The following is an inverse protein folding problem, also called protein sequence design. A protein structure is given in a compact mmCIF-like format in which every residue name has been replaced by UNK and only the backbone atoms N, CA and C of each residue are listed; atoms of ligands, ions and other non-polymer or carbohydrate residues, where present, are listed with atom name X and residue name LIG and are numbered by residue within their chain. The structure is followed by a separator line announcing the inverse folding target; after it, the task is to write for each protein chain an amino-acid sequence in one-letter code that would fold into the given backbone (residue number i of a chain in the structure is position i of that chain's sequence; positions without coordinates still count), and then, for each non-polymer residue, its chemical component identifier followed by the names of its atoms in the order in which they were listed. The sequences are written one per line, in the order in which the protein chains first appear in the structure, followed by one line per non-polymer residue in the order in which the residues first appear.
data_IF_523982155692
#
_entry.id   IF_523982155692
#
_cell.length_a   1.000
_cell.length_b   1.000
_cell.length_c   1.000
_cell.angle_alpha   90.00
_cell.angle_beta   90.00
_cell.angle_gamma   90.00
#
_symmetry.space_group_name_H-M   'P 1'
#
loop_
_entity.id
_entity.type
_entity.pdbx_description
1 polymer ?
#
# COMPACT_ATOMS: atom_id res chain seq x y z
N UNK A 1 27.96 -65.13 -69.20
CA UNK A 1 26.87 -64.47 -70.22
C UNK A 1 26.04 -63.61 -69.12
N UNK A 2 26.05 -63.29 -67.89
CA UNK A 2 25.09 -62.22 -67.05
C UNK A 2 25.39 -61.28 -67.13
N UNK A 3 26.78 -60.59 -67.13
CA UNK A 3 27.08 -59.35 -67.93
C UNK A 3 26.85 -58.67 -69.03
N UNK A 4 26.90 -59.42 -69.71
CA UNK A 4 26.05 -59.03 -71.38
C UNK A 4 24.45 -58.46 -71.24
N UNK A 5 23.87 -58.96 -70.38
CA UNK A 5 22.39 -59.19 -69.89
C UNK A 5 22.18 -57.89 -69.19
N UNK A 6 23.10 -57.95 -67.67
CA UNK A 6 23.11 -57.01 -67.11
C UNK A 6 23.24 -55.40 -68.01
N UNK A 7 24.27 -55.18 -68.98
CA UNK A 7 24.73 -54.25 -69.24
C UNK A 7 23.49 -53.81 -70.20
N UNK A 8 22.80 -55.01 -71.29
CA UNK A 8 21.69 -54.82 -71.99
C UNK A 8 20.58 -54.13 -71.27
N UNK A 9 20.18 -54.98 -70.18
CA UNK A 9 18.79 -54.49 -69.03
C UNK A 9 18.90 -52.90 -68.98
N UNK A 10 19.90 -52.67 -68.29
CA UNK A 10 20.76 -51.40 -67.99
C UNK A 10 20.59 -49.93 -69.04
N UNK A 11 20.79 -50.50 -70.62
CA UNK A 11 20.88 -49.67 -71.50
C UNK A 11 18.90 -49.65 -71.54
N UNK A 12 18.12 -50.69 -71.75
CA UNK A 12 16.82 -50.59 -71.93
C UNK A 12 15.91 -49.84 -70.85
N UNK A 13 16.45 -49.51 -69.28
CA UNK A 13 16.27 -49.35 -67.96
C UNK A 13 16.95 -47.46 -68.37
N UNK A 14 17.44 -46.84 -69.00
CA UNK A 14 18.26 -45.90 -68.86
C UNK A 14 17.76 -45.37 -70.42
N UNK A 15 17.34 -46.14 -71.42
CA UNK A 15 16.47 -45.91 -72.44
C UNK A 15 14.99 -45.67 -72.27
N UNK A 16 14.49 -46.39 -71.05
CA UNK A 16 13.41 -46.34 -70.93
C UNK A 16 12.54 -44.94 -70.17
N UNK A 17 13.84 -44.36 -69.32
CA UNK A 17 13.73 -42.82 -69.29
C UNK A 17 13.30 -41.91 -69.97
N UNK A 18 14.28 -42.11 -71.11
CA UNK A 18 14.24 -41.57 -72.23
C UNK A 18 12.45 -41.25 -73.02
N UNK A 19 12.51 -42.62 -72.73
CA UNK A 19 11.22 -43.28 -73.80
C UNK A 19 9.87 -42.45 -72.78
N UNK A 20 10.38 -42.17 -71.75
CA UNK A 20 8.96 -42.03 -70.71
C UNK A 20 8.82 -40.09 -70.81
N UNK A 21 10.54 -39.59 -71.05
CA UNK A 21 10.10 -38.21 -70.93
C UNK A 21 10.01 -38.21 -72.55
N UNK A 22 10.24 -38.85 -73.43
CA UNK A 22 10.11 -38.87 -74.71
C UNK A 22 8.11 -38.63 -75.09
N UNK A 23 7.79 -39.35 -74.50
CA UNK A 23 6.15 -39.90 -74.35
C UNK A 23 5.55 -39.19 -74.17
N UNK A 24 6.08 -38.06 -72.64
CA UNK A 24 5.36 -36.55 -71.48
C UNK A 24 5.83 -35.31 -72.63
N UNK A 25 6.75 -35.87 -73.37
CA UNK A 25 6.69 -34.41 -74.80
C UNK A 25 5.96 -34.66 -75.77
N UNK A 26 5.58 -35.99 -76.26
CA UNK A 26 4.61 -36.49 -76.97
C UNK A 26 2.93 -35.97 -76.67
N UNK A 27 3.07 -36.31 -75.45
CA UNK A 27 1.47 -36.57 -74.94
C UNK A 27 1.06 -34.74 -74.58
N UNK A 28 2.12 -33.85 -74.89
CA UNK A 28 1.70 -32.52 -74.46
C UNK A 28 2.20 -31.69 -75.86
N UNK A 29 2.41 -31.98 -77.32
CA UNK A 29 2.33 -31.72 -78.57
C UNK A 29 0.60 -31.53 -78.71
N UNK A 30 -0.01 -32.20 -78.78
CA UNK A 30 -0.99 -31.94 -79.41
C UNK A 30 -2.06 -30.74 -78.92
N UNK A 31 -1.61 -30.15 -77.66
CA UNK A 31 -1.78 -28.43 -76.93
C UNK A 31 -1.18 -27.70 -78.25
N UNK A 32 -0.27 -28.14 -78.45
CA UNK A 32 0.51 -26.84 -79.41
C UNK A 32 0.20 -27.35 -81.03
N UNK A 33 -0.34 -28.06 -81.55
CA UNK A 33 -0.31 -28.51 -82.70
C UNK A 33 -2.04 -27.39 -83.26
N UNK A 34 -0.72 -27.02 -84.42
CA UNK A 34 -2.71 -26.12 -85.15
C UNK A 34 -3.93 -27.02 -85.48
N UNK A 35 -4.71 -26.80 -85.39
CA UNK A 35 -6.21 -28.08 -85.67
C UNK A 35 -6.22 -28.25 -87.14
N UNK A 36 -5.33 -28.05 -87.53
CA UNK A 36 -4.96 -27.89 -89.45
C UNK A 36 -3.86 -28.67 -89.60
N UNK A 37 -3.03 -29.15 -88.58
CA UNK A 37 -2.21 -29.99 -88.91
C UNK A 37 -2.02 -31.12 -89.86
N UNK A 38 -2.98 -31.85 -90.38
CA UNK A 38 -2.78 -32.62 -91.25
C UNK A 38 -2.85 -32.23 -92.55
N UNK A 39 -3.31 -30.78 -93.11
CA UNK A 39 -3.20 -30.25 -94.38
C UNK A 39 -1.96 -30.03 -94.79
N UNK A 40 -0.91 -29.09 -93.93
CA UNK A 40 -0.04 -28.26 -94.02
C UNK A 40 1.32 -29.44 -94.38
N UNK A 41 2.27 -28.35 -94.92
CA UNK A 41 3.64 -29.11 -95.22
C UNK A 41 4.14 -29.24 -93.94
N UNK A 42 5.21 -30.13 -94.40
CA UNK A 42 6.34 -30.28 -93.24
C UNK A 42 7.03 -28.65 -93.11
N UNK A 43 7.23 -27.98 -93.56
CA UNK A 43 7.85 -26.90 -93.94
C UNK A 43 6.91 -25.51 -92.74
N UNK A 44 5.96 -25.81 -93.22
CA UNK A 44 5.00 -25.19 -92.64
C UNK A 44 4.44 -25.30 -91.13
N UNK A 45 4.44 -27.08 -90.59
CA UNK A 45 3.92 -27.29 -89.83
C UNK A 45 5.23 -27.31 -89.00
N UNK A 46 6.30 -26.76 -88.85
CA UNK A 46 7.52 -26.60 -88.19
C UNK A 46 7.33 -24.85 -87.79
N UNK A 47 7.36 -24.10 -88.90
CA UNK A 47 7.07 -22.87 -88.86
C UNK A 47 6.12 -22.39 -87.82
N UNK A 48 5.06 -23.23 -87.56
CA UNK A 48 3.99 -22.48 -86.70
C UNK A 48 4.13 -23.13 -85.29
N UNK A 49 4.46 -24.67 -85.40
CA UNK A 49 5.21 -25.07 -83.60
C UNK A 49 6.07 -24.12 -83.56
N UNK A 50 7.03 -24.06 -84.05
CA UNK A 50 8.39 -22.87 -83.54
C UNK A 50 7.64 -21.76 -82.77
N UNK A 51 6.56 -20.90 -83.44
CA UNK A 51 6.12 -19.65 -83.28
C UNK A 51 4.57 -20.36 -81.87
N UNK A 52 4.40 -21.17 -82.15
CA UNK A 52 3.54 -21.59 -80.81
C UNK A 52 4.40 -21.92 -79.78
N UNK A 53 5.56 -22.57 -80.05
CA UNK A 53 6.16 -22.87 -78.87
C UNK A 53 7.24 -21.14 -78.34
N UNK A 54 7.46 -20.59 -79.26
CA UNK A 54 8.26 -19.20 -78.88
C UNK A 54 7.24 -18.36 -77.76
N UNK A 55 5.66 -17.89 -78.64
CA UNK A 55 4.63 -17.51 -77.67
C UNK A 55 4.03 -18.45 -76.31
N UNK A 56 3.89 -19.95 -76.62
CA UNK A 56 4.04 -20.39 -74.76
C UNK A 56 5.32 -20.23 -73.92
N UNK A 57 6.34 -19.96 -74.67
CA UNK A 57 7.59 -20.09 -73.80
C UNK A 57 7.40 -18.07 -73.29
N UNK A 58 7.11 -17.11 -73.99
CA UNK A 58 6.79 -15.83 -73.71
C UNK A 58 5.51 -15.85 -72.57
N UNK A 59 4.91 -16.82 -73.10
CA UNK A 59 3.28 -16.57 -71.54
C UNK A 59 3.94 -17.09 -70.53
N UNK A 60 5.03 -18.49 -70.60
CA UNK A 60 4.90 -18.67 -69.36
C UNK A 60 6.18 -18.35 -68.57
N UNK A 61 7.27 -17.34 -69.54
CA UNK A 61 8.15 -16.15 -68.83
C UNK A 61 7.34 -15.04 -68.20
N UNK A 62 6.25 -14.44 -68.63
CA UNK A 62 5.63 -13.42 -68.60
C UNK A 62 4.64 -13.85 -66.72
N UNK A 63 4.36 -15.11 -66.92
CA UNK A 63 3.57 -15.95 -65.81
C UNK A 63 4.89 -15.80 -64.62
N UNK A 64 5.90 -15.67 -64.90
CA UNK A 64 7.13 -16.16 -63.68
C UNK A 64 7.15 -14.24 -63.24
N UNK A 65 7.28 -13.40 -64.33
CA UNK A 65 7.26 -12.26 -63.87
C UNK A 65 6.57 -11.74 -63.57
N UNK A 66 4.85 -11.88 -63.70
CA UNK A 66 3.64 -11.70 -62.22
C UNK A 66 3.96 -11.96 -60.93
N UNK A 67 4.33 -13.35 -61.27
CA UNK A 67 4.58 -14.04 -60.28
C UNK A 67 5.60 -13.33 -58.75
N UNK A 68 6.83 -13.42 -59.71
CA UNK A 68 7.93 -12.73 -58.77
C UNK A 68 7.10 -11.28 -58.40
N UNK A 69 6.87 -10.53 -59.27
CA UNK A 69 6.64 -9.27 -58.75
C UNK A 69 5.19 -9.04 -57.68
N UNK A 70 4.69 -10.21 -57.60
CA UNK A 70 3.30 -10.00 -56.55
C UNK A 70 4.58 -11.00 -55.35
N UNK A 71 5.37 -11.64 -55.43
CA UNK A 71 6.19 -12.20 -54.20
C UNK A 71 6.85 -10.94 -53.67
N UNK A 72 7.59 -9.69 -54.49
CA UNK A 72 8.55 -8.38 -54.40
C UNK A 72 7.59 -7.54 -53.57
N UNK A 73 6.70 -7.73 -54.20
CA UNK A 73 5.11 -6.82 -53.52
C UNK A 73 5.24 -7.17 -52.25
N UNK A 74 4.84 -8.49 -51.58
CA UNK A 74 3.98 -9.36 -50.63
C UNK A 74 5.42 -8.99 -49.26
N UNK A 75 7.10 -9.17 -49.70
CA UNK A 75 7.92 -9.10 -49.55
C UNK A 75 8.53 -7.56 -48.64
N UNK A 76 8.17 -6.41 -49.48
CA UNK A 76 8.09 -4.87 -49.23
C UNK A 76 6.97 -5.01 -48.01
N UNK A 77 5.77 -4.92 -48.47
CA UNK A 77 4.82 -5.51 -47.65
C UNK A 77 5.75 -5.63 -46.00
N UNK A 78 5.77 -6.77 -45.51
CA UNK A 78 6.41 -7.30 -44.72
C UNK A 78 7.48 -6.82 -44.19
N UNK A 79 8.53 -6.06 -44.71
CA UNK A 79 9.12 -5.38 -44.13
C UNK A 79 8.99 -4.30 -43.52
N UNK A 80 7.97 -3.41 -44.29
CA UNK A 80 7.38 -2.50 -43.79
C UNK A 80 6.27 -2.75 -42.64
N UNK A 81 5.84 -3.82 -42.55
CA UNK A 81 5.24 -4.44 -40.92
C UNK A 81 6.44 -4.89 -40.38
N UNK A 82 7.69 -5.16 -40.60
CA UNK A 82 8.79 -5.60 -39.52
C UNK A 82 9.12 -4.20 -39.07
N UNK A 83 9.46 -2.74 -39.65
CA UNK A 83 10.20 -1.83 -39.69
C UNK A 83 8.84 -0.83 -38.41
N UNK A 84 7.90 -1.13 -38.71
CA UNK A 84 6.53 -0.78 -37.69
C UNK A 84 7.23 -1.50 -36.33
N UNK A 85 6.75 -2.93 -36.73
CA UNK A 85 6.66 -3.64 -35.14
C UNK A 85 8.07 -3.09 -34.34
N UNK A 86 9.56 -3.09 -35.18
CA UNK A 86 10.97 -2.84 -34.11
C UNK A 86 10.51 -1.25 -33.47
N UNK A 87 10.44 -0.48 -34.21
CA UNK A 87 9.82 1.14 -33.71
C UNK A 87 8.97 0.65 -32.83
N UNK A 88 7.54 -0.13 -32.63
CA UNK A 88 7.24 -0.35 -31.66
C UNK A 88 7.44 -0.80 -30.45
N UNK A 89 8.53 -1.65 -30.33
CA UNK A 89 8.80 -2.31 -29.84
C UNK A 89 9.96 -1.86 -28.79
N UNK A 90 10.52 -0.64 -29.81
CA UNK A 90 11.99 0.58 -29.08
C UNK A 90 10.41 1.20 -28.16
N UNK A 91 9.58 1.72 -28.56
CA UNK A 91 8.34 2.88 -28.36
C UNK A 91 8.29 2.57 -26.55
N UNK A 92 7.78 1.15 -26.81
CA UNK A 92 7.43 0.10 -25.90
C UNK A 92 8.56 -0.13 -24.63
N UNK A 93 9.90 -0.73 -24.84
CA UNK A 93 10.76 -0.26 -24.22
C UNK A 93 11.21 0.50 -23.68
N UNK A 94 10.98 2.23 -24.24
CA UNK A 94 11.69 3.20 -23.65
C UNK A 94 10.51 3.54 -22.65
N UNK A 95 9.46 3.50 -22.89
CA UNK A 95 8.48 3.45 -22.16
C UNK A 95 8.62 3.14 -20.97
N UNK A 96 8.22 1.52 -20.20
CA UNK A 96 8.69 0.65 -19.83
C UNK A 96 9.79 0.81 -18.42
N UNK A 97 11.16 1.49 -19.54
CA UNK A 97 12.55 2.44 -18.42
C UNK A 97 12.13 3.56 -18.38
N UNK A 98 11.24 3.84 -18.69
CA UNK A 98 10.53 5.55 -18.18
C UNK A 98 9.96 4.83 -16.76
N UNK A 99 8.78 4.00 -17.06
CA UNK A 99 8.04 3.80 -16.18
C UNK A 99 8.47 3.32 -14.45
N UNK A 100 9.41 2.05 -14.80
CA UNK A 100 10.71 1.66 -13.93
C UNK A 100 11.00 3.14 -13.25
N UNK A 101 11.96 3.89 -13.77
CA UNK A 101 12.72 5.25 -13.04
C UNK A 101 11.57 5.59 -12.01
N UNK A 102 10.65 5.90 -12.72
CA UNK A 102 9.66 6.10 -12.06
C UNK A 102 9.11 6.08 -11.22
N UNK A 103 8.33 4.78 -11.45
CA UNK A 103 8.36 3.83 -10.03
C UNK A 103 9.28 3.78 -9.02
N UNK A 104 10.48 3.64 -9.16
CA UNK A 104 11.61 3.00 -8.16
C UNK A 104 11.63 4.52 -7.68
N UNK A 105 11.72 5.94 -7.88
CA UNK A 105 11.54 7.03 -7.26
C UNK A 105 10.20 7.10 -6.23
N UNK A 106 9.26 6.92 -6.89
CA UNK A 106 7.81 6.98 -6.01
C UNK A 106 7.94 5.56 -5.30
N UNK A 107 8.42 4.99 -5.03
CA UNK A 107 9.00 3.68 -4.26
C UNK A 107 9.77 4.38 -2.80
N UNK A 108 11.50 4.76 -3.24
CA UNK A 108 12.02 5.47 -2.54
C UNK A 108 11.77 6.90 -2.54
N UNK A 109 10.30 7.68 -2.49
CA UNK A 109 9.76 8.33 -1.88
C UNK A 109 8.65 8.13 -0.87
N UNK A 110 8.12 7.24 -1.09
CA UNK A 110 6.87 6.61 -0.37
C UNK A 110 7.88 5.83 1.26
N UNK A 111 8.95 5.02 1.19
CA UNK A 111 9.65 5.13 1.58
C UNK A 111 10.47 5.91 3.09
N UNK A 112 11.01 7.05 2.17
CA UNK A 112 11.01 8.29 3.24
C UNK A 112 10.37 8.80 3.66
N UNK A 113 8.73 9.17 3.44
CA UNK A 113 7.45 9.37 3.73
C UNK A 113 7.25 8.47 5.27
N UNK A 114 7.54 7.18 5.18
CA UNK A 114 7.36 6.22 5.97
C UNK A 114 8.14 6.04 7.42
N UNK A 115 9.51 6.61 6.81
CA UNK A 115 10.24 6.69 8.05
C UNK A 115 10.05 8.21 8.82
N UNK A 116 9.46 9.01 8.48
CA UNK A 116 9.32 10.55 8.49
C UNK A 116 7.92 10.29 9.45
N UNK A 117 6.87 9.56 9.38
CA UNK A 117 5.99 9.27 9.84
C UNK A 117 6.39 8.51 11.19
N UNK A 118 7.20 7.63 11.20
CA UNK A 118 7.48 6.66 12.26
C UNK A 118 8.18 7.58 13.31
N UNK A 119 9.31 8.35 12.83
CA UNK A 119 9.67 8.96 13.15
C UNK A 119 8.78 10.17 14.50
N UNK A 120 7.31 10.52 14.00
CA UNK A 120 6.92 11.94 14.35
C UNK A 120 6.17 11.00 15.04
N UNK A 121 5.66 10.03 15.19
CA UNK A 121 4.93 9.01 15.44
C UNK A 121 5.50 8.57 16.85
N UNK A 122 6.79 7.99 16.93
CA UNK A 122 7.86 7.86 18.08
C UNK A 122 7.58 9.30 19.26
N UNK A 123 8.03 10.37 18.42
CA UNK A 123 8.13 11.29 19.18
C UNK A 123 6.77 12.17 20.22
N UNK A 124 5.37 11.86 19.19
CA UNK A 124 4.72 12.08 19.86
C UNK A 124 3.47 11.28 20.91
N UNK A 125 4.13 9.48 20.72
CA UNK A 125 4.26 8.96 21.73
C UNK A 125 4.75 8.93 22.81
N UNK A 126 6.10 9.54 22.74
CA UNK A 126 7.25 10.09 23.56
C UNK A 126 6.23 10.98 24.35
N UNK A 127 5.73 11.95 23.92
CA UNK A 127 5.58 13.08 23.91
C UNK A 127 4.03 13.46 25.21
N UNK A 128 3.12 12.27 24.75
CA UNK A 128 1.68 11.79 25.34
C UNK A 128 2.06 11.12 26.89
N UNK A 129 3.20 9.78 26.51
CA UNK A 129 3.78 9.25 27.51
C UNK A 129 4.61 10.45 29.16
N UNK A 130 5.35 11.54 28.62
CA UNK A 130 5.09 12.32 29.23
C UNK A 130 4.86 13.80 29.72
N UNK A 131 3.35 13.89 28.64
CA UNK A 131 2.33 14.71 29.78
C UNK A 131 1.49 13.28 30.72
N UNK A 132 1.14 12.72 30.42
CA UNK A 132 0.28 11.65 31.26
C UNK A 132 0.92 11.55 32.48
N UNK A 133 2.17 11.82 32.73
CA UNK A 133 3.16 11.54 33.83
C UNK A 133 3.49 12.73 34.64
N UNK A 134 3.49 13.54 34.09
CA UNK A 134 3.58 15.34 34.52
C UNK A 134 2.71 16.41 34.40
N UNK A 135 1.55 16.05 34.03
CA UNK A 135 0.43 16.62 33.99
C UNK A 135 -0.68 16.12 34.07
N UNK A 136 -1.87 17.25 34.49
CA UNK A 136 -2.89 17.04 35.24
C UNK A 136 -3.80 16.67 34.30
N UNK A 137 -4.50 16.22 34.25
CA UNK A 137 -5.69 15.55 33.37
C UNK A 137 -6.70 16.53 33.26
N UNK A 138 -7.00 16.70 31.75
CA UNK A 138 -8.62 17.41 31.92
C UNK A 138 -9.76 16.98 33.00
N UNK A 139 -10.00 15.73 33.36
CA UNK A 139 -10.86 14.64 34.04
C UNK A 139 -10.67 15.07 35.44
N UNK A 140 -9.56 15.38 35.74
CA UNK A 140 -8.95 15.44 37.10
C UNK A 140 -9.06 16.99 37.47
N UNK A 141 -8.98 17.88 36.81
CA UNK A 141 -9.17 19.23 37.28
C UNK A 141 -10.42 19.79 36.72
N UNK A 142 -11.39 19.06 36.25
CA UNK A 142 -13.06 19.41 36.12
C UNK A 142 -13.71 18.63 37.28
N UNK A 143 -13.26 17.49 38.08
CA UNK A 143 -13.46 16.97 39.50
C UNK A 143 -12.83 17.67 40.45
N UNK A 144 -11.69 18.55 40.38
CA UNK A 144 -11.60 19.26 41.36
C UNK A 144 -12.49 20.73 41.35
N UNK A 145 -13.02 20.68 40.03
CA UNK A 145 -13.90 22.30 40.09
C UNK A 145 -15.15 21.89 40.27
N UNK A 146 -15.75 20.58 40.51
CA UNK A 146 -17.24 20.02 40.35
C UNK A 146 -16.97 19.32 41.56
N UNK A 147 -16.42 19.31 42.60
CA UNK A 147 -16.28 18.91 43.69
C UNK A 147 -16.64 20.06 44.84
N UNK A 148 -16.85 21.00 44.61
CA UNK A 148 -17.82 22.41 45.16
C UNK A 148 -19.23 21.62 44.87
N UNK A 149 -20.23 20.90 45.65
CA UNK A 149 -20.09 20.78 46.77
C UNK A 149 -19.85 18.89 47.42
N UNK A 150 -19.33 18.67 47.86
CA UNK A 150 -19.24 17.04 48.51
C UNK A 150 -20.24 17.13 49.39
N UNK A 151 -21.18 17.88 49.65
CA UNK A 151 -22.34 18.26 51.04
C UNK A 151 -23.26 17.25 50.45
N UNK A 152 -23.83 17.00 48.89
CA UNK A 152 -24.95 16.08 48.60
C UNK A 152 -24.46 15.05 47.87
N UNK A 153 -23.44 14.64 47.25
CA UNK A 153 -23.16 13.67 46.19
C UNK A 153 -22.71 12.50 47.51
N UNK A 154 -23.08 10.94 47.69
CA UNK A 154 -22.96 9.71 47.08
C UNK A 154 -21.51 9.40 47.56
N UNK A 155 -21.21 8.35 48.53
CA UNK A 155 -19.48 7.82 49.04
C UNK A 155 -18.95 7.65 47.62
N UNK A 156 -19.39 7.16 46.72
CA UNK A 156 -18.98 6.99 45.74
C UNK A 156 -17.36 8.23 45.05
N UNK A 157 -18.25 9.32 45.17
CA UNK A 157 -17.66 10.59 44.66
C UNK A 157 -16.84 10.93 45.78
N UNK A 158 -16.90 10.65 47.28
CA UNK A 158 -15.43 10.40 48.07
C UNK A 158 -14.30 10.17 47.31
N UNK A 159 -15.10 8.79 47.49
CA UNK A 159 -13.46 7.44 46.47
C UNK A 159 -12.93 8.14 45.78
N UNK A 160 -13.54 8.66 44.59
CA UNK A 160 -13.32 9.36 43.07
C UNK A 160 -12.01 10.44 43.46
N UNK A 161 -12.56 11.01 44.98
CA UNK A 161 -11.80 11.98 45.25
C UNK A 161 -10.43 11.41 45.89
N UNK A 162 -10.60 10.84 46.65
CA UNK A 162 -9.43 10.38 47.20
C UNK A 162 -8.53 9.43 46.26
N UNK A 163 -9.16 9.29 45.34
CA UNK A 163 -7.84 8.51 43.87
C UNK A 163 -7.52 9.78 43.59
N UNK A 164 -8.47 10.75 43.29
CA UNK A 164 -7.60 12.19 42.61
C UNK A 164 -6.35 12.80 43.50
N UNK A 165 -6.83 12.88 45.07
CA UNK A 165 -5.80 13.11 45.43
C UNK A 165 -4.24 12.28 45.66
N UNK A 166 -4.25 10.47 45.62
CA UNK A 166 -3.36 9.78 45.17
C UNK A 166 -2.55 9.91 43.78
N UNK A 167 -3.42 10.34 42.41
CA UNK A 167 -2.80 10.68 41.48
C UNK A 167 -2.49 12.10 41.46
N UNK A 168 -2.84 13.08 41.60
CA UNK A 168 -1.90 14.31 42.19
C UNK A 168 -0.56 14.51 42.76
N UNK A 169 -0.22 13.40 44.13
CA UNK A 169 0.76 13.27 44.57
C UNK A 169 1.42 12.52 43.73
N UNK A 170 1.17 11.49 42.82
CA UNK A 170 1.97 10.95 42.28
C UNK A 170 2.52 11.65 41.34
N UNK A 171 1.71 12.19 41.11
CA UNK A 171 3.03 13.23 39.62
C UNK A 171 2.81 14.62 40.25
N UNK A 172 3.12 14.97 41.12
CA UNK A 172 3.79 15.74 42.20
C UNK A 172 5.53 15.28 42.21
N UNK A 173 5.00 14.03 42.38
CA UNK A 173 6.34 13.09 43.26
C UNK A 173 7.45 12.96 41.48
N UNK A 174 6.73 12.45 40.51
CA UNK A 174 6.96 12.89 39.09
C UNK A 174 7.80 14.00 38.55
N UNK A 175 7.02 15.18 38.85
CA UNK A 175 7.22 16.25 38.41
C UNK A 175 8.78 17.05 39.34
N UNK A 176 8.93 16.52 40.60
CA UNK A 176 10.05 16.65 42.01
C UNK A 176 11.44 16.19 41.29
N UNK A 177 10.71 15.12 40.51
CA UNK A 177 12.07 14.13 39.88
C UNK A 177 12.12 14.80 38.45
N UNK A 178 11.34 15.23 37.64
CA UNK A 178 11.89 16.16 36.62
C UNK A 178 12.77 17.67 36.73
N UNK A 179 12.26 18.08 37.59
CA UNK A 179 12.83 19.27 38.73
C UNK A 179 14.30 18.67 38.84
N UNK A 180 14.40 17.68 39.28
CA UNK A 180 15.64 17.23 40.28
C UNK A 180 16.55 16.72 39.09
N UNK A 181 16.42 16.48 37.91
CA UNK A 181 17.10 15.69 36.26
C UNK A 181 16.87 16.96 35.08
N UNK A 182 16.18 17.64 35.35
CA UNK A 182 16.04 18.85 34.52
C UNK A 182 16.09 19.96 34.99
N UNK A 183 16.45 21.08 35.94
CA UNK A 183 16.31 22.15 36.51
C UNK A 183 16.03 23.21 35.18
N UNK A 184 14.99 23.03 34.17
CA UNK A 184 14.37 24.01 33.59
C UNK A 184 13.33 24.79 33.91
N UNK A 185 12.95 25.70 33.46
CA UNK A 185 11.78 26.57 33.64
C UNK A 185 10.53 25.88 33.39
N UNK A 186 10.10 25.39 32.51
CA UNK A 186 9.51 24.20 32.16
C UNK A 186 8.69 23.48 32.89
N UNK A 187 9.78 22.97 34.09
CA UNK A 187 10.02 21.88 34.56
C UNK A 187 9.28 22.24 36.36
N UNK A 188 9.67 23.39 36.24
CA UNK A 188 9.28 24.30 37.57
C UNK A 188 7.96 24.72 37.53
N UNK A 189 7.35 25.40 36.20
CA UNK A 189 5.69 25.31 36.25
C UNK A 189 5.00 24.09 36.33
N UNK A 190 5.72 23.27 35.52
CA UNK A 190 4.71 22.28 35.91
C UNK A 190 4.67 21.86 37.73
N UNK A 191 6.04 21.50 38.16
CA UNK A 191 5.45 21.40 39.81
C UNK A 191 4.69 22.40 40.48
N UNK A 192 5.00 24.16 39.70
CA UNK A 192 4.07 24.79 40.26
C UNK A 192 2.22 24.66 39.81
N UNK A 193 2.07 24.33 39.19
CA UNK A 193 0.63 24.11 38.68
C UNK A 193 0.32 22.80 39.17
N UNK A 194 1.29 21.95 39.60
CA UNK A 194 0.02 20.87 40.36
C UNK A 194 0.39 20.78 41.65
N UNK A 195 1.15 21.72 42.13
CA UNK A 195 0.99 22.23 43.70
C UNK A 195 0.32 23.08 44.45
N UNK A 196 -0.21 23.99 42.77
CA UNK A 196 -1.50 24.81 42.84
C UNK A 196 -2.84 23.90 43.10
N UNK A 197 -3.02 23.07 42.36
CA UNK A 197 -4.03 21.75 41.97
C UNK A 197 -4.15 20.99 43.24
N UNK A 198 -3.34 20.52 43.72
CA UNK A 198 -3.01 20.09 45.16
C UNK A 198 -3.69 20.72 46.50
N UNK A 199 -3.11 22.17 46.65
CA UNK A 199 -3.24 22.74 47.35
C UNK A 199 -4.86 23.43 47.68
N UNK A 200 -5.48 23.53 46.14
CA UNK A 200 -6.69 23.46 46.10
C UNK A 200 -7.91 22.44 46.44
N UNK A 201 -7.32 21.21 45.65
CA UNK A 201 -7.85 20.05 46.52
C UNK A 201 -7.83 19.90 47.92
N UNK A 202 -6.70 20.09 48.70
CA UNK A 202 -6.97 19.96 50.27
C UNK A 202 -7.68 20.88 51.02
N UNK A 203 -7.35 22.08 50.40
CA UNK A 203 -8.37 22.87 50.77
C UNK A 203 -9.92 22.53 51.20
N UNK A 204 -10.55 22.50 49.26
CA UNK A 204 -11.66 21.51 49.62
C UNK A 204 -12.05 20.23 50.46
N UNK A 205 -11.28 19.32 50.30
CA UNK A 205 -10.74 18.63 51.46
C UNK A 205 -11.26 19.08 52.93
N UNK A 206 -10.60 19.53 53.44
CA UNK A 206 -10.39 20.64 54.90
C UNK A 206 -11.73 21.26 54.60
N UNK A 207 -12.63 21.92 53.99
CA UNK A 207 -13.74 22.85 54.37
C UNK A 207 -14.65 21.60 54.57
N UNK A 208 -14.75 20.39 53.32
CA UNK A 208 -15.77 19.32 53.95
C UNK A 208 -15.60 18.64 55.13
N UNK A 209 -14.32 18.23 55.49
CA UNK A 209 -13.93 17.71 56.43
C UNK A 209 -14.57 18.53 58.15
N UNK A 210 -14.19 19.84 58.18
CA UNK A 210 -15.23 21.12 58.46
C UNK A 210 -16.67 21.35 58.98
N UNK A 211 -17.48 21.22 57.75
CA UNK A 211 -18.56 21.49 57.90
C UNK A 211 -19.00 19.80 58.76
N UNK A 212 -18.28 18.65 58.48
CA UNK A 212 -18.87 17.44 58.98
C UNK A 212 -18.40 17.35 60.45
N UNK A 213 -17.54 17.95 61.12
CA UNK A 213 -17.35 17.87 62.24
C UNK A 213 -18.43 18.68 62.96
N UNK A 214 -18.26 19.85 62.42
CA UNK A 214 -19.19 20.92 63.22
C UNK A 214 -20.93 20.35 63.23
N UNK A 215 -21.16 19.38 61.70
CA UNK A 215 -22.68 19.00 61.86
C UNK A 215 -22.29 17.35 63.19
N UNK A 216 -21.57 17.02 63.67
CA UNK A 216 -21.22 16.22 64.86
C UNK A 216 -21.34 16.39 65.97
N UNK A 217 -20.79 17.85 66.09
CA UNK A 217 -20.76 18.58 67.43
C UNK A 217 -21.89 19.21 67.44
N UNK A 218 -23.12 19.40 66.94
CA UNK A 218 -24.10 20.08 67.38
C UNK A 218 -25.00 19.59 68.26
N UNK A 219 -25.46 19.76 69.31
CA UNK A 219 -26.62 19.15 69.99
C UNK A 219 -27.94 18.41 69.44
N UNK A 220 -27.96 17.28 69.41
CA UNK A 220 -28.76 16.04 69.66
C UNK A 220 -30.42 16.25 69.11
N UNK A 221 -30.90 17.46 68.85
CA UNK A 221 -32.47 18.05 69.02
C UNK A 221 -32.74 17.57 68.15
N UNK A 222 -32.38 17.43 66.55
CA UNK A 222 -32.95 17.70 65.40
C UNK A 222 -32.70 16.53 64.42
N UNK A 223 -31.88 15.53 64.81
CA UNK A 223 -31.29 14.29 63.84
C UNK A 223 -32.28 13.19 63.67
N UNK A 224 -33.36 13.03 64.14
CA UNK A 224 -34.30 11.87 63.67
C UNK A 224 -34.82 11.72 61.79
N UNK A 225 -34.46 12.61 61.08
CA UNK A 225 -35.38 13.08 60.06
C UNK A 225 -34.30 13.04 58.78
N UNK A 226 -32.84 12.16 58.91
CA UNK A 226 -31.81 12.53 57.87
C UNK A 226 -31.61 11.09 58.23
N UNK A 227 -31.43 9.94 58.98
CA UNK A 227 -30.95 9.07 59.03
C UNK A 227 -31.06 7.87 57.54
N UNK A 228 -30.22 8.64 56.44
CA UNK A 228 -30.49 7.96 54.76
C UNK A 228 -29.25 7.20 55.35
N UNK A 229 -28.88 5.74 54.82
CA UNK A 229 -28.18 5.13 54.56
C UNK A 229 -26.83 5.53 54.39
N UNK A 230 -26.71 6.58 53.67
CA UNK A 230 -25.39 7.50 52.96
C UNK A 230 -24.51 8.37 54.01
N UNK A 231 -25.67 8.89 55.22
CA UNK A 231 -25.01 9.32 55.93
C UNK A 231 -23.54 8.55 56.59
N UNK A 232 -24.03 7.50 57.10
CA UNK A 232 -22.82 6.11 57.43
C UNK A 232 -21.74 6.05 56.92
N UNK A 233 -21.58 6.05 55.70
CA UNK A 233 -20.93 5.89 54.61
C UNK A 233 -19.70 6.88 54.74
N UNK A 234 -20.61 8.25 54.45
CA UNK A 234 -19.56 9.30 54.33
C UNK A 234 -19.09 9.57 56.01
N UNK A 235 -19.58 9.45 57.15
CA UNK A 235 -18.63 9.19 58.48
C UNK A 235 -17.59 8.12 58.52
N UNK A 236 -17.34 7.67 57.78
CA UNK A 236 -16.74 6.04 57.72
C UNK A 236 -15.61 7.04 56.98
N UNK A 237 -15.63 8.02 55.90
CA UNK A 237 -14.89 8.41 55.35
C UNK A 237 -14.17 9.73 56.31
N UNK A 238 -14.58 10.06 56.89
CA UNK A 238 -13.71 11.68 58.03
C UNK A 238 -12.45 10.83 58.52
N UNK A 239 -12.41 9.86 59.19
CA UNK A 239 -11.12 9.27 59.89
C UNK A 239 -10.53 9.12 58.59
N UNK A 240 -9.97 8.51 57.61
CA UNK A 240 -9.71 8.29 56.43
C UNK A 240 -9.31 10.13 55.80
N UNK A 241 -10.06 10.73 55.78
CA UNK A 241 -9.78 12.49 55.38
C UNK A 241 -8.79 12.76 56.73
N UNK A 242 -8.75 12.70 57.79
CA UNK A 242 -8.37 13.33 58.99
C UNK A 242 -6.65 12.76 58.80
N UNK A 243 -6.77 11.26 58.79
CA UNK A 243 -5.54 10.69 58.25
C UNK A 243 -4.23 11.70 57.22
N UNK A 244 -5.58 11.96 55.68
CA UNK A 244 -4.69 12.27 55.17
C UNK A 244 -4.00 13.79 55.06
N UNK A 245 -4.96 15.16 55.92
CA UNK A 245 -4.60 15.82 56.40
C UNK A 245 -3.52 16.01 56.99
N UNK A 246 -3.44 14.73 58.30
CA UNK A 246 -2.52 15.00 59.38
C UNK A 246 -1.08 14.85 58.42
N UNK A 247 -1.14 13.82 57.47
CA UNK A 247 0.19 13.13 56.91
C UNK A 247 0.67 14.45 56.23
N UNK A 248 0.00 15.52 55.79
CA UNK A 248 0.14 16.53 54.57
C UNK A 248 0.52 17.87 56.11
N UNK A 249 0.65 17.95 57.29
CA UNK A 249 0.57 18.85 58.63
C UNK A 249 1.47 20.03 57.87
N UNK A 250 2.43 20.17 56.60
CA UNK A 250 3.20 21.06 56.12
C UNK A 250 2.43 21.87 55.84
N UNK A 251 0.63 22.07 55.28
CA UNK A 251 -0.16 23.20 54.91
C UNK A 251 -1.23 23.89 55.96
N UNK A 252 -0.80 24.05 57.09
CA UNK A 252 -1.48 23.82 58.30
C UNK A 252 -0.46 24.64 59.51
N UNK A 253 0.59 24.48 59.22
CA UNK A 253 1.48 24.95 60.54
C UNK A 253 1.22 26.44 60.33
N UNK A 254 -0.24 27.03 60.85
CA UNK A 254 -0.04 28.40 61.18
C UNK A 254 0.97 28.69 62.82
N UNK A 255 1.54 29.44 62.03
CA UNK A 255 2.67 29.97 63.16
C UNK A 255 1.33 30.38 64.46
N UNK A 256 1.38 29.70 65.68
CA UNK A 256 0.70 30.50 66.71
C UNK A 256 1.66 31.25 67.49
#
# INVERSE_FOLDING_TARGET
MSMLLQHRVKKLLSNSSELTQAKALLDSLPDLLPKDAASLSSMELRASLKSSLDVASLDAADAVLRETEGLLSSMDALKKQADIMDRKCRHVMAFLDSTERTSTQFVAQAAALRAEQDAIQLELDSTKDFLQKHQVSLDDLQLLEQAAPLTESHGTAMTSYFQLLHRLQTIRSNCEHLVATNPAASSLEYLEDICKAQALAFEKLYAWASVLCNAADAPDDHLSDLQDDSTDDVARLLPQALRFLRGHAAYYTYDL
#
